data_IF_702125701259
#
_entry.id   IF_702125701259
#
_cell.length_a   1.000
_cell.length_b   1.000
_cell.length_c   1.000
_cell.angle_alpha   90.00
_cell.angle_beta   90.00
_cell.angle_gamma   90.00
#
_symmetry.space_group_name_H-M   'P 1'
#
loop_
_entity.id
_entity.type
_entity.pdbx_description
1 polymer ?
#
# COMPACT_ATOMS: atom_id res chain seq x y z
N UNK A 1 -29.35 -20.40 -30.76
CA UNK A 1 -28.20 -19.42 -30.77
C UNK A 1 -30.14 -18.21 -30.91
N UNK A 2 -30.53 -17.48 -30.16
CA UNK A 2 -31.52 -16.75 -30.16
C UNK A 2 -30.69 -15.14 -29.82
N UNK A 3 -30.87 -14.44 -30.92
CA UNK A 3 -30.05 -13.15 -30.26
C UNK A 3 -31.05 -12.55 -30.23
N UNK A 4 -31.42 -11.95 -29.05
CA UNK A 4 -32.34 -10.64 -27.88
C UNK A 4 -31.89 -9.30 -28.47
N UNK A 5 -32.47 -9.07 -29.97
CA UNK A 5 -32.78 -7.52 -30.11
C UNK A 5 -32.76 -6.67 -28.63
N UNK A 6 -32.16 -5.45 -28.63
CA UNK A 6 -32.51 -4.79 -27.47
C UNK A 6 -33.59 -3.96 -27.12
N UNK A 7 -34.86 -4.03 -26.99
CA UNK A 7 -36.10 -3.38 -27.13
C UNK A 7 -35.81 -2.06 -27.05
N UNK A 8 -35.71 -1.01 -28.19
CA UNK A 8 -36.15 -0.16 -28.54
C UNK A 8 -37.15 0.77 -26.99
N UNK A 9 -36.46 1.64 -26.40
CA UNK A 9 -37.48 2.24 -25.07
C UNK A 9 -38.23 3.08 -25.98
N UNK A 10 -39.52 2.74 -26.07
CA UNK A 10 -41.01 3.30 -26.38
C UNK A 10 -40.13 4.96 -26.39
N UNK A 11 -40.17 5.54 -27.54
CA UNK A 11 -40.19 6.94 -27.39
C UNK A 11 -41.46 7.70 -27.32
N UNK A 12 -41.77 8.53 -26.60
CA UNK A 12 -43.17 8.95 -26.32
C UNK A 12 -43.75 9.52 -27.32
N UNK A 13 -44.84 9.26 -27.44
CA UNK A 13 -45.76 9.78 -28.68
C UNK A 13 -45.14 11.24 -29.68
N UNK A 14 -45.02 10.65 -30.81
CA UNK A 14 -43.82 11.59 -31.70
C UNK A 14 -44.00 12.77 -31.50
N UNK A 15 -43.65 13.45 -31.16
CA UNK A 15 -43.51 14.60 -31.37
C UNK A 15 -43.34 15.35 -32.26
N UNK A 16 -43.82 16.38 -33.04
CA UNK A 16 -43.92 17.40 -34.33
C UNK A 16 -42.26 17.02 -35.06
N UNK A 17 -42.34 16.99 -36.09
CA UNK A 17 -40.76 16.11 -36.68
C UNK A 17 -40.30 17.72 -36.39
N UNK A 18 -40.72 19.10 -36.77
CA UNK A 18 -39.72 20.27 -36.20
C UNK A 18 -39.26 20.12 -34.65
N UNK A 19 -40.51 19.40 -34.06
CA UNK A 19 -39.27 19.39 -32.73
C UNK A 19 -38.76 18.21 -32.28
N UNK A 20 -38.73 17.00 -33.21
CA UNK A 20 -37.37 16.13 -33.06
C UNK A 20 -36.27 16.63 -33.67
N UNK A 21 -36.58 17.78 -35.01
CA UNK A 21 -35.55 17.85 -35.38
C UNK A 21 -34.62 18.96 -34.65
N UNK A 22 -35.21 19.77 -34.11
CA UNK A 22 -34.96 20.97 -32.88
C UNK A 22 -34.28 19.93 -31.37
N UNK A 23 -34.46 18.84 -31.29
CA UNK A 23 -34.08 18.42 -30.54
C UNK A 23 -32.45 17.61 -30.98
N UNK A 24 -32.50 16.85 -32.07
CA UNK A 24 -31.15 17.02 -32.68
C UNK A 24 -30.25 18.10 -32.77
N UNK A 25 -30.82 18.85 -33.05
CA UNK A 25 -29.88 20.21 -33.52
C UNK A 25 -29.09 20.72 -32.44
N UNK A 26 -30.01 20.66 -31.18
CA UNK A 26 -29.60 20.88 -29.87
C UNK A 26 -28.75 19.80 -29.36
N UNK A 27 -28.60 18.22 -29.29
CA UNK A 27 -28.03 17.55 -28.99
C UNK A 27 -26.34 17.95 -29.75
N UNK A 28 -26.68 18.48 -31.06
CA UNK A 28 -25.48 18.28 -31.44
C UNK A 28 -24.26 19.50 -31.11
N UNK A 29 -25.33 20.69 -30.83
CA UNK A 29 -24.43 21.50 -30.31
C UNK A 29 -23.93 21.55 -29.42
N UNK A 30 -24.80 21.10 -28.10
CA UNK A 30 -24.27 20.81 -26.80
C UNK A 30 -23.07 19.19 -26.70
N UNK A 31 -22.90 18.80 -27.57
CA UNK A 31 -22.21 17.84 -27.90
C UNK A 31 -20.81 18.62 -28.35
N UNK A 32 -21.02 19.79 -29.21
CA UNK A 32 -19.97 20.57 -29.36
C UNK A 32 -19.22 21.21 -28.46
N UNK A 33 -20.21 21.84 -27.58
CA UNK A 33 -20.13 22.48 -26.68
C UNK A 33 -19.18 21.90 -25.64
N UNK A 34 -19.54 20.48 -25.39
CA UNK A 34 -18.79 19.77 -24.29
C UNK A 34 -17.50 19.53 -25.04
N UNK A 35 -17.21 18.93 -26.24
CA UNK A 35 -16.08 19.21 -26.53
C UNK A 35 -15.42 19.88 -26.65
N UNK A 36 -15.83 21.19 -26.32
CA UNK A 36 -15.04 22.14 -26.34
C UNK A 36 -14.28 22.93 -24.83
N UNK A 37 -15.46 22.16 -24.26
CA UNK A 37 -15.10 22.58 -23.27
C UNK A 37 -14.30 21.21 -21.97
N UNK A 38 -14.39 20.00 -22.90
CA UNK A 38 -13.71 19.11 -21.69
C UNK A 38 -12.27 18.96 -21.87
N UNK A 39 -10.99 19.73 -23.41
CA UNK A 39 -9.71 20.05 -22.46
C UNK A 39 -9.72 20.83 -21.41
N UNK A 40 -10.30 21.85 -21.31
CA UNK A 40 -10.27 22.73 -20.20
C UNK A 40 -10.49 21.95 -18.78
N UNK A 41 -12.08 21.28 -18.66
CA UNK A 41 -12.21 20.99 -17.51
C UNK A 41 -11.89 19.70 -17.21
N UNK A 42 -11.11 18.58 -17.97
CA UNK A 42 -11.05 17.31 -17.77
C UNK A 42 -9.55 17.16 -18.65
N UNK A 43 -9.09 18.16 -19.17
CA UNK A 43 -7.59 17.95 -19.89
C UNK A 43 -6.50 17.09 -18.92
N UNK A 44 -6.66 17.67 -17.24
CA UNK A 44 -5.78 17.02 -16.63
C UNK A 44 -5.84 15.65 -16.35
N UNK A 45 -6.98 14.84 -17.30
CA UNK A 45 -7.07 13.26 -17.22
C UNK A 45 -6.06 12.70 -18.07
N UNK A 46 -5.40 13.70 -19.20
CA UNK A 46 -4.54 13.42 -20.06
C UNK A 46 -3.20 13.34 -19.68
N UNK A 47 -3.02 14.24 -18.57
CA UNK A 47 -1.50 14.91 -18.45
C UNK A 47 -0.60 13.38 -16.51
N UNK A 48 0.07 13.26 -16.85
CA UNK A 48 0.92 12.41 -15.92
C UNK A 48 0.65 12.57 -14.67
N UNK A 49 0.79 12.52 -13.65
CA UNK A 49 0.37 12.36 -12.22
C UNK A 49 2.07 13.58 -11.47
N UNK A 50 3.05 13.21 -12.28
CA UNK A 50 4.22 13.80 -12.20
C UNK A 50 4.10 15.27 -12.53
N UNK A 51 3.19 15.12 -13.60
CA UNK A 51 3.46 16.81 -14.42
C UNK A 51 2.28 18.04 -13.49
N UNK A 52 1.66 17.33 -12.99
CA UNK A 52 0.36 17.63 -12.07
C UNK A 52 1.13 18.74 -11.28
N UNK A 53 2.22 17.59 -10.80
CA UNK A 53 2.77 18.38 -9.15
C UNK A 53 4.52 18.85 -9.12
N UNK A 54 4.65 19.06 -9.90
CA UNK A 54 5.65 19.66 -10.06
C UNK A 54 6.54 20.57 -9.57
N UNK A 55 4.82 21.97 -9.84
CA UNK A 55 5.26 23.02 -9.33
C UNK A 55 4.60 23.41 -7.58
N UNK A 56 4.11 21.75 -7.04
CA UNK A 56 4.15 21.90 -6.08
C UNK A 56 5.05 21.51 -5.04
N UNK A 57 6.18 20.29 -5.79
CA UNK A 57 7.07 19.56 -4.74
C UNK A 57 8.80 20.27 -5.95
N UNK A 58 8.57 21.82 -5.87
CA UNK A 58 9.89 22.69 -6.65
C UNK A 58 10.96 22.09 -5.33
N UNK A 59 12.11 21.41 -5.92
CA UNK A 59 12.68 20.41 -5.58
C UNK A 59 13.90 21.75 -4.77
N UNK A 60 14.16 22.12 -3.61
CA UNK A 60 14.87 23.07 -3.02
C UNK A 60 16.74 22.42 -3.33
N UNK A 61 16.97 22.96 -3.75
CA UNK A 61 18.75 22.63 -3.79
C UNK A 61 18.80 22.65 -2.28
N UNK A 62 19.35 21.51 -2.18
CA UNK A 62 20.05 21.58 -0.55
C UNK A 62 21.32 21.56 -0.97
N UNK A 63 21.79 23.25 -0.60
CA UNK A 63 22.78 23.29 -0.57
C UNK A 63 23.82 22.29 0.76
N UNK A 64 24.55 21.41 0.71
CA UNK A 64 25.31 20.77 1.91
C UNK A 64 26.35 22.13 2.00
N UNK A 65 25.79 22.30 3.73
CA UNK A 65 26.71 23.25 4.86
C UNK A 65 27.64 22.38 4.76
N UNK A 66 29.23 23.16 4.54
CA UNK A 66 29.97 22.85 5.31
C UNK A 66 30.61 22.94 6.28
N UNK A 67 30.51 22.15 7.09
CA UNK A 67 30.89 22.45 8.84
C UNK A 67 32.43 22.76 9.13
N UNK A 68 32.42 23.47 9.81
CA UNK A 68 33.65 24.00 10.25
C UNK A 68 34.69 23.14 11.04
N UNK A 69 35.40 23.24 10.84
CA UNK A 69 36.54 21.79 11.48
C UNK A 69 36.48 21.29 13.17
N UNK A 70 36.25 22.08 13.76
CA UNK A 70 35.54 21.52 15.15
C UNK A 70 33.85 20.97 15.10
N UNK A 71 33.70 21.12 13.95
CA UNK A 71 31.88 20.26 14.50
C UNK A 71 32.16 19.52 13.05
N UNK A 72 33.09 18.81 12.31
CA UNK A 72 33.48 17.47 11.83
C UNK A 72 33.46 16.28 12.37
N UNK A 73 32.42 15.46 12.38
CA UNK A 73 32.68 13.82 13.24
C UNK A 73 34.19 13.18 12.49
N UNK A 74 34.82 12.83 13.78
CA UNK A 74 35.45 12.18 12.80
C UNK A 74 35.06 11.15 12.01
N UNK A 75 35.77 10.54 10.93
CA UNK A 75 35.15 9.37 9.99
C UNK A 75 34.33 8.07 10.72
N UNK A 76 33.29 7.58 10.81
CA UNK A 76 32.77 6.38 11.03
C UNK A 76 33.48 5.59 10.69
N UNK A 77 34.03 5.05 12.12
CA UNK A 77 34.77 3.88 11.61
C UNK A 77 34.16 2.53 11.18
N UNK A 78 35.04 2.00 10.10
CA UNK A 78 33.79 1.18 9.42
C UNK A 78 33.10 -0.34 10.48
N UNK A 79 31.67 -0.25 10.16
CA UNK A 79 31.15 -0.85 11.14
C UNK A 79 31.61 -2.68 11.48
N UNK A 80 32.60 -2.98 10.40
CA UNK A 80 33.01 -4.27 10.49
C UNK A 80 34.02 -4.04 11.84
N UNK A 81 34.26 -2.93 12.04
CA UNK A 81 35.19 -2.86 13.50
C UNK A 81 34.49 -3.70 14.79
N UNK A 82 33.43 -3.67 15.04
CA UNK A 82 32.64 -3.57 15.84
C UNK A 82 31.69 -4.41 15.95
N UNK A 83 30.86 -4.91 14.55
CA UNK A 83 30.10 -5.60 14.24
C UNK A 83 30.70 -7.01 13.63
N UNK A 84 30.89 -8.10 14.52
CA UNK A 84 31.83 -9.44 13.62
C UNK A 84 30.61 -10.36 13.16
N UNK A 85 30.59 -10.30 12.03
CA UNK A 85 29.34 -11.39 11.56
C UNK A 85 30.33 -12.94 11.14
N UNK A 86 29.90 -13.39 12.22
CA UNK A 86 30.36 -14.88 12.47
C UNK A 86 29.82 -15.57 11.22
N UNK A 87 30.64 -16.71 10.66
CA UNK A 87 30.00 -18.14 9.94
C UNK A 87 29.14 -18.73 10.27
N UNK A 88 28.20 -19.13 9.18
CA UNK A 88 27.19 -19.68 9.66
C UNK A 88 27.52 -20.73 10.46
N UNK A 89 26.29 -21.77 11.06
CA UNK A 89 26.78 -23.12 11.96
C UNK A 89 26.65 -24.20 10.61
N UNK A 90 27.51 -24.88 10.54
CA UNK A 90 27.67 -26.41 9.67
C UNK A 90 27.33 -27.44 10.31
N UNK A 91 26.49 -28.03 9.79
CA UNK A 91 26.22 -28.61 8.25
C UNK A 91 25.24 -27.87 7.99
N UNK A 92 25.67 -27.42 6.50
CA UNK A 92 24.03 -26.55 6.21
C UNK A 92 23.04 -27.34 5.35
N UNK A 93 22.15 -27.20 5.59
CA UNK A 93 21.20 -28.43 4.88
C UNK A 93 21.38 -28.74 3.12
N UNK A 94 21.06 -29.71 2.87
CA UNK A 94 21.37 -29.98 1.30
C UNK A 94 19.83 -29.46 1.45
N UNK A 95 19.11 -30.04 1.44
CA UNK A 95 17.54 -29.90 0.38
C UNK A 95 16.49 -28.67 1.53
N UNK A 96 16.15 -27.82 0.20
CA UNK A 96 14.97 -26.80 0.57
C UNK A 96 14.39 -26.79 1.68
N UNK A 97 13.64 -28.40 1.86
CA UNK A 97 12.81 -28.73 3.03
C UNK A 97 13.50 -28.37 4.17
N UNK A 98 14.57 -29.05 4.21
CA UNK A 98 15.61 -28.76 5.38
C UNK A 98 16.41 -27.59 5.69
N UNK A 99 15.80 -26.41 5.33
CA UNK A 99 16.41 -25.15 5.33
C UNK A 99 15.76 -24.55 6.10
N UNK A 100 14.09 -25.24 6.84
CA UNK A 100 13.49 -24.70 7.01
C UNK A 100 13.72 -25.09 8.52
N UNK A 101 13.50 -23.94 9.73
CA UNK A 101 14.08 -24.76 11.52
C UNK A 101 14.59 -25.10 11.72
N UNK A 102 16.30 -25.61 10.57
CA UNK A 102 17.41 -25.92 10.76
C UNK A 102 18.05 -25.46 12.15
N UNK A 103 18.49 -24.13 11.84
CA UNK A 103 19.06 -23.16 12.64
C UNK A 103 18.35 -23.50 14.17
N UNK A 104 16.86 -23.66 14.34
CA UNK A 104 16.24 -23.96 15.79
C UNK A 104 16.60 -24.97 16.82
N UNK A 105 17.46 -25.47 15.79
CA UNK A 105 18.30 -27.14 16.77
C UNK A 105 19.41 -26.77 17.27
N UNK A 106 20.12 -25.67 17.24
CA UNK A 106 21.37 -24.94 17.78
C UNK A 106 20.35 -24.56 19.19
N UNK A 107 20.82 -24.80 20.27
CA UNK A 107 20.56 -23.64 22.06
C UNK A 107 20.65 -22.55 21.93
N UNK A 108 21.31 -21.95 20.78
CA UNK A 108 21.72 -20.47 20.85
C UNK A 108 20.22 -19.50 19.72
N UNK A 109 19.85 -20.75 19.64
CA UNK A 109 18.98 -20.20 18.06
C UNK A 109 17.09 -20.77 18.34
N UNK A 110 17.34 -22.01 19.74
CA UNK A 110 16.14 -22.40 19.91
C UNK A 110 14.66 -21.32 19.67
N UNK A 111 13.78 -21.57 19.08
CA UNK A 111 12.70 -20.45 18.72
C UNK A 111 11.76 -20.84 20.84
N UNK A 112 12.12 -22.14 21.16
CA UNK A 112 11.28 -22.60 22.28
C UNK A 112 12.24 -22.37 23.38
N UNK A 113 12.48 -20.60 23.84
CA UNK A 113 13.67 -20.00 25.37
C UNK A 113 12.89 -20.60 25.65
N UNK A 114 11.56 -20.82 26.48
CA UNK A 114 10.93 -20.96 28.13
C UNK A 114 11.09 -22.03 27.96
N UNK A 115 10.64 -23.43 26.75
CA UNK A 115 10.03 -25.00 26.89
C UNK A 115 8.76 -24.90 27.06
N UNK A 116 8.53 -26.32 27.01
CA UNK A 116 7.05 -26.68 27.53
C UNK A 116 7.08 -26.46 28.83
N UNK A 117 7.51 -25.81 29.51
CA UNK A 117 7.55 -25.57 31.29
C UNK A 117 6.82 -24.79 31.58
N UNK A 118 5.98 -23.92 30.42
CA UNK A 118 5.40 -22.65 30.96
C UNK A 118 4.10 -23.42 31.36
N UNK A 119 4.12 -23.87 32.66
CA UNK A 119 2.93 -24.32 33.15
C UNK A 119 2.18 -23.33 33.39
N UNK A 120 0.11 -23.46 33.13
CA UNK A 120 -0.41 -22.12 32.95
C UNK A 120 -0.27 -21.68 34.53
N UNK A 121 0.08 -20.29 34.73
CA UNK A 121 0.21 -20.24 36.09
C UNK A 121 -1.18 -20.14 36.68
N UNK A 122 -1.98 -20.78 36.72
CA UNK A 122 -3.64 -20.85 37.07
C UNK A 122 -4.12 -19.98 35.92
N UNK A 123 -5.59 -19.93 36.11
CA UNK A 123 -6.21 -19.15 35.78
C UNK A 123 -6.04 -17.62 36.67
N UNK A 124 -6.12 -16.18 36.52
CA UNK A 124 -6.08 -14.93 36.87
C UNK A 124 -7.35 -15.22 38.01
N UNK A 125 -8.40 -15.66 37.76
CA UNK A 125 -9.88 -15.79 38.91
C UNK A 125 -8.77 -16.73 40.27
N UNK A 126 -8.09 -17.36 39.95
CA UNK A 126 -7.14 -18.46 41.39
C UNK A 126 -6.16 -17.04 41.86
N UNK A 127 -5.29 -16.47 41.23
CA UNK A 127 -4.56 -15.47 40.99
C UNK A 127 -4.70 -14.65 42.13
N UNK A 128 -6.04 -13.84 41.83
CA UNK A 128 -6.80 -12.71 42.28
C UNK A 128 -7.59 -12.82 43.41
N UNK A 129 -7.47 -14.14 43.82
CA UNK A 129 -9.20 -14.88 44.61
C UNK A 129 -10.13 -14.31 44.60
N UNK A 130 -10.14 -14.32 42.99
CA UNK A 130 -11.65 -13.14 42.94
C UNK A 130 -13.01 -13.81 43.45
N UNK A 131 -14.16 -13.26 44.05
CA UNK A 131 -15.09 -14.19 44.50
C UNK A 131 -15.87 -14.82 43.35
N UNK A 132 -16.70 -16.01 43.52
CA UNK A 132 -17.39 -16.51 42.19
C UNK A 132 -18.11 -15.19 41.81
N UNK A 133 -18.79 -14.45 42.84
CA UNK A 133 -19.79 -13.59 42.00
C UNK A 133 -18.97 -12.59 40.90
N UNK A 134 -18.01 -12.77 40.51
CA UNK A 134 -17.55 -11.86 39.59
C UNK A 134 -17.42 -12.49 38.46
N UNK A 135 -17.60 -13.59 38.32
CA UNK A 135 -17.80 -14.46 37.00
C UNK A 135 -18.74 -14.68 36.17
N UNK A 136 -20.12 -14.42 37.05
CA UNK A 136 -21.04 -14.74 36.44
C UNK A 136 -21.55 -12.99 35.49
#
# INVERSE_FOLDING_TARGET
MAETKPAVGKAGTSLNFVANDQIWKDHIKYEIDAARRWPNDWGFLRTSYGDLVKDDFQKREIKKIELPPPLTLPPITPISRYIKVLPSPKPYPTTSNSTIGWRSGHREHRLEKYGSYARPKGGLVKQLNWPAEGIE
#
